data_IF_220634276845
#
_entry.id   IF_220634276845
#
_cell.length_a   1.000
_cell.length_b   1.000
_cell.length_c   1.000
_cell.angle_alpha   90.00
_cell.angle_beta   90.00
_cell.angle_gamma   90.00
#
_symmetry.space_group_name_H-M   'P 1'
#
loop_
_entity.id
_entity.type
_entity.pdbx_description
1 polymer ?
#
# COMPACT_ATOMS: atom_id res chain seq x y z
N UNK A 1 -6.68 -24.94 2.15
CA UNK A 1 -7.51 -23.33 2.09
C UNK A 1 -6.31 -22.57 1.37
N UNK A 2 -6.64 -21.94 0.64
CA UNK A 2 -6.14 -20.65 0.17
C UNK A 2 -6.27 -19.44 0.97
N UNK A 3 -5.20 -18.84 1.56
CA UNK A 3 -5.33 -17.64 1.94
C UNK A 3 -5.70 -16.47 1.56
N UNK A 4 -6.35 -15.49 2.37
CA UNK A 4 -7.09 -14.16 1.52
C UNK A 4 -5.71 -13.37 1.51
N UNK A 5 -5.70 -12.95 0.29
CA UNK A 5 -4.34 -12.20 -0.10
C UNK A 5 -4.88 -10.10 0.65
N UNK A 6 -3.80 -9.73 0.86
CA UNK A 6 -3.88 -8.12 1.46
C UNK A 6 -2.72 -7.98 0.42
N UNK A 7 -2.98 -6.44 -0.08
CA UNK A 7 -1.83 -5.76 -1.18
C UNK A 7 -1.17 -4.48 -0.82
N UNK A 8 -0.36 -4.80 -0.55
CA UNK A 8 0.17 -2.83 -0.19
C UNK A 8 0.84 -2.27 -0.89
N UNK A 9 -0.02 -1.13 -1.40
CA UNK A 9 0.41 -0.40 -2.61
C UNK A 9 1.07 0.96 -1.59
N UNK A 10 2.36 1.10 -2.09
CA UNK A 10 3.38 1.92 -0.84
C UNK A 10 4.26 2.22 -1.70
N UNK A 11 4.95 3.33 -1.63
CA UNK A 11 7.06 3.17 -1.98
C UNK A 11 7.31 2.59 -1.21
N UNK A 12 8.89 2.79 -1.47
CA UNK A 12 9.63 1.78 -0.57
C UNK A 12 11.11 2.57 -0.33
N UNK A 13 11.87 2.51 0.93
CA UNK A 13 13.09 2.82 1.31
C UNK A 13 12.59 4.16 1.72
N UNK A 14 14.04 4.78 1.97
CA UNK A 14 13.83 6.41 2.30
C UNK A 14 13.22 7.37 1.26
N UNK A 15 11.60 8.38 1.66
CA UNK A 15 11.18 9.15 0.98
C UNK A 15 11.10 10.44 1.64
N UNK A 16 11.08 11.88 0.63
CA UNK A 16 10.30 12.66 1.82
C UNK A 16 8.76 12.75 1.68
N UNK A 17 8.65 13.19 2.66
CA UNK A 17 7.48 13.78 3.12
C UNK A 17 7.06 15.27 2.72
N UNK A 18 6.63 15.73 1.57
CA UNK A 18 6.70 17.52 1.15
C UNK A 18 5.97 18.09 2.18
N UNK A 19 5.12 17.32 2.98
CA UNK A 19 4.20 18.57 3.81
C UNK A 19 4.87 18.87 5.05
N UNK A 20 5.95 18.20 5.76
CA UNK A 20 5.93 18.71 6.62
C UNK A 20 7.98 18.55 6.67
N UNK A 21 8.23 18.25 5.15
CA UNK A 21 9.95 18.59 4.73
C UNK A 21 11.31 16.90 5.58
N UNK A 22 10.07 16.41 5.87
CA UNK A 22 10.36 15.23 7.18
C UNK A 22 10.97 13.58 5.57
N UNK A 23 12.21 13.30 6.02
CA UNK A 23 11.88 11.93 5.54
C UNK A 23 11.71 11.06 6.01
N UNK A 24 10.97 9.89 5.51
CA UNK A 24 10.05 8.94 5.75
C UNK A 24 11.03 7.77 5.77
N UNK A 25 11.17 6.75 6.73
CA UNK A 25 11.36 5.40 5.93
C UNK A 25 10.20 4.53 5.72
N UNK A 26 9.92 4.20 4.60
CA UNK A 26 8.58 3.65 4.28
C UNK A 26 8.99 1.94 4.55
N UNK A 27 9.59 1.66 4.79
CA UNK A 27 10.11 0.29 4.63
C UNK A 27 9.95 -0.37 6.55
N UNK A 28 10.16 0.79 7.52
CA UNK A 28 9.91 0.93 8.91
C UNK A 28 8.71 0.78 9.10
N UNK A 29 7.59 1.42 8.38
CA UNK A 29 6.45 1.59 8.54
C UNK A 29 5.64 0.35 8.01
N UNK A 30 6.01 -0.07 6.95
CA UNK A 30 5.85 -1.64 6.51
C UNK A 30 5.77 -2.68 6.93
N UNK A 31 6.75 -2.66 8.00
CA UNK A 31 7.72 -4.01 8.98
C UNK A 31 7.04 -3.62 10.17
N UNK A 32 6.75 -2.57 10.62
CA UNK A 32 6.74 -1.98 12.11
C UNK A 32 4.86 -1.99 12.01
N UNK A 33 4.53 -1.55 11.27
CA UNK A 33 3.38 -1.08 11.44
C UNK A 33 2.43 -1.89 10.55
N UNK A 34 2.61 -2.00 9.34
CA UNK A 34 1.48 -3.26 8.42
C UNK A 34 1.74 -4.38 8.77
N UNK A 35 2.92 -4.94 8.77
CA UNK A 35 3.11 -6.73 9.31
C UNK A 35 2.66 -6.57 10.67
N UNK A 36 2.97 -5.74 11.27
CA UNK A 36 2.67 -6.05 12.84
C UNK A 36 0.90 -6.24 12.98
N UNK A 37 0.22 -4.99 12.14
CA UNK A 37 -1.13 -5.49 12.38
C UNK A 37 -1.73 -6.73 11.76
N UNK A 38 -0.90 -7.32 10.84
CA UNK A 38 -1.20 -9.25 10.44
C UNK A 38 -1.06 -10.28 10.97
N UNK A 39 0.11 -9.52 11.78
CA UNK A 39 0.44 -10.57 12.73
C UNK A 39 -0.52 -11.77 13.41
N UNK A 40 -1.30 -10.98 13.98
CA UNK A 40 -2.76 -11.92 14.11
C UNK A 40 -3.59 -11.87 13.49
N UNK A 41 -3.79 -11.34 11.90
CA UNK A 41 -4.40 -12.08 11.11
C UNK A 41 -4.21 -12.80 9.76
N UNK A 42 -4.20 -14.12 10.14
CA UNK A 42 -3.28 -14.79 9.95
C UNK A 42 -4.13 -15.52 8.52
N UNK A 43 -5.41 -14.94 8.72
CA UNK A 43 -5.90 -15.54 7.40
C UNK A 43 -5.75 -14.68 6.41
N UNK A 44 -4.66 -13.40 6.31
CA UNK A 44 -4.35 -12.76 5.01
C UNK A 44 -3.14 -13.06 5.09
N UNK A 45 -2.79 -13.08 3.62
CA UNK A 45 -1.29 -13.03 3.09
C UNK A 45 -0.88 -12.16 2.98
N UNK A 46 0.08 -10.85 3.19
CA UNK A 46 0.79 -9.77 3.27
C UNK A 46 1.55 -9.37 1.89
N UNK A 47 1.33 -9.20 0.95
CA UNK A 47 1.97 -8.98 -0.49
C UNK A 47 2.21 -7.36 -0.36
N UNK A 48 3.76 -6.59 0.01
CA UNK A 48 3.86 -5.39 -1.05
C UNK A 48 4.69 -5.58 -2.74
N UNK A 49 4.33 -4.66 -3.52
CA UNK A 49 4.97 -4.76 -4.71
C UNK A 49 6.03 -5.47 -5.09
N UNK A 50 6.93 -4.75 -4.00
CA UNK A 50 8.76 -5.24 -3.76
C UNK A 50 9.15 -6.79 -3.82
N UNK A 51 8.08 -7.26 -2.75
CA UNK A 51 8.02 -8.97 -2.83
C UNK A 51 7.39 -9.69 -3.62
N UNK A 52 6.94 -8.78 -4.84
CA UNK A 52 6.89 -10.22 -5.46
C UNK A 52 8.22 -10.06 -6.38
N UNK A 53 8.36 -11.55 -5.97
CA UNK A 53 9.64 -11.99 -7.20
C UNK A 53 9.68 -12.02 -8.89
N UNK A 54 10.99 -12.13 -9.06
CA UNK A 54 11.37 -12.67 -10.32
C UNK A 54 10.63 -12.67 -11.65
N UNK A 55 10.21 -11.13 -12.08
CA UNK A 55 9.57 -11.46 -12.76
C UNK A 55 9.38 -10.21 -13.89
N UNK A 56 9.67 -10.95 -15.10
CA UNK A 56 9.48 -10.22 -16.27
C UNK A 56 8.48 -10.24 -16.44
N UNK A 57 7.52 -10.19 -15.88
CA UNK A 57 6.33 -9.92 -15.92
C UNK A 57 5.31 -9.15 -14.43
N UNK A 58 6.26 -8.40 -14.00
CA UNK A 58 5.92 -7.71 -12.49
C UNK A 58 4.76 -7.21 -12.98
N UNK A 59 4.66 -6.18 -14.18
CA UNK A 59 3.35 -5.39 -14.51
C UNK A 59 2.19 -6.46 -14.23
N UNK A 60 2.10 -6.99 -15.02
CA UNK A 60 1.16 -7.94 -15.27
C UNK A 60 0.29 -8.51 -13.54
N UNK A 61 1.57 -8.91 -12.66
CA UNK A 61 1.24 -9.46 -11.56
C UNK A 61 0.59 -8.54 -10.38
N UNK A 62 1.25 -7.28 -10.91
CA UNK A 62 0.82 -6.45 -10.09
C UNK A 62 -0.64 -5.85 -10.47
N UNK A 63 -1.12 -5.85 -11.53
CA UNK A 63 -2.26 -5.63 -11.66
C UNK A 63 -3.42 -6.49 -11.33
N UNK A 64 -2.65 -7.64 -11.82
CA UNK A 64 -3.93 -8.72 -11.12
C UNK A 64 -3.91 -8.81 -9.69
N UNK A 65 -2.81 -8.69 -8.76
CA UNK A 65 -2.64 -8.74 -7.45
C UNK A 65 -3.66 -7.30 -6.70
N UNK A 66 -3.57 -6.21 -7.75
CA UNK A 66 -4.47 -5.02 -7.11
C UNK A 66 -6.00 -5.39 -7.59
N UNK A 67 -6.12 -5.55 -8.88
CA UNK A 67 -7.78 -5.81 -8.81
C UNK A 67 -8.18 -7.11 -8.21
N UNK A 68 -7.28 -8.37 -8.15
CA UNK A 68 -8.09 -9.69 -7.08
C UNK A 68 -7.78 -9.46 -5.99
N UNK A 69 -7.14 -8.50 -5.09
CA UNK A 69 -6.74 -9.24 -3.61
C UNK A 69 -8.06 -8.89 -2.97
N UNK A 70 -8.25 -9.31 -1.88
CA UNK A 70 -9.55 -9.43 -0.47
C UNK A 70 -9.29 -7.86 -0.06
N UNK A 71 -7.98 -7.26 0.28
CA UNK A 71 -8.06 -6.61 0.56
C UNK A 71 -6.54 -5.18 0.04
N UNK A 72 -6.96 -4.30 0.04
CA UNK A 72 -5.69 -3.63 -0.20
C UNK A 72 -5.55 -2.50 0.49
N UNK A 73 -4.08 -1.91 0.81
CA UNK A 73 -3.69 -0.81 2.06
C UNK A 73 -3.25 -0.10 0.70
N UNK A 74 -3.35 1.13 0.84
CA UNK A 74 -2.46 1.91 0.07
C UNK A 74 -2.26 3.39 1.23
N UNK A 75 -1.00 3.05 1.62
CA UNK A 75 -0.05 4.50 2.13
C UNK A 75 0.27 5.53 1.05
N UNK A 76 -0.45 6.64 1.27
CA UNK A 76 -0.03 7.78 0.18
C UNK A 76 0.85 8.74 1.03
N UNK A 77 1.45 8.41 2.18
CA UNK A 77 2.29 9.34 3.31
C UNK A 77 3.34 10.22 2.23
N UNK A 78 4.13 9.98 1.30
CA UNK A 78 4.60 10.39 0.93
C UNK A 78 4.34 10.36 -0.90
N UNK A 79 3.34 10.69 -1.03
CA UNK A 79 2.68 11.12 -2.37
C UNK A 79 3.27 10.57 -3.25
N UNK A 80 3.21 8.88 -3.31
CA UNK A 80 4.05 8.40 -4.38
C UNK A 80 2.89 7.68 -5.31
N UNK A 81 3.49 8.57 -6.79
CA UNK A 81 3.01 8.56 -7.86
C UNK A 81 2.43 6.87 -8.29
N UNK A 82 2.85 6.36 -8.29
CA UNK A 82 2.24 4.76 -8.41
C UNK A 82 1.45 4.17 -7.13
N UNK A 83 1.68 4.28 -6.12
CA UNK A 83 0.79 4.02 -5.31
C UNK A 83 -0.30 5.01 -5.31
N UNK A 84 -0.75 6.16 -5.93
CA UNK A 84 -1.56 7.08 -5.72
C UNK A 84 -2.50 6.43 -7.13
N UNK A 85 -2.02 6.30 -7.93
CA UNK A 85 -2.33 5.52 -8.99
C UNK A 85 -3.16 4.50 -9.05
N UNK A 86 -2.49 3.43 -8.55
CA UNK A 86 -3.06 2.07 -7.93
C UNK A 86 -4.41 2.20 -6.71
N UNK A 87 -4.14 3.24 -6.24
CA UNK A 87 -5.19 3.28 -5.27
C UNK A 87 -6.50 4.12 -5.79
N UNK A 88 -6.26 4.89 -7.19
CA UNK A 88 -7.32 5.21 -7.96
C UNK A 88 -8.00 4.25 -8.51
N UNK A 89 -7.17 3.14 -9.10
CA UNK A 89 -7.71 2.17 -9.71
C UNK A 89 -8.30 0.83 -8.68
N UNK A 90 -8.22 1.07 -8.04
CA UNK A 90 -8.49 -0.34 -6.71
C UNK A 90 -9.44 0.43 -6.25
N UNK A 91 -9.60 1.69 -6.06
CA UNK A 91 -11.26 2.40 -5.57
C UNK A 91 -11.79 2.92 -6.04
N UNK A 92 -11.59 2.80 -7.46
CA UNK A 92 -12.90 2.71 -8.05
C UNK A 92 -13.45 1.45 -8.23
N UNK A 93 -12.43 0.25 -8.15
CA UNK A 93 -13.22 -1.58 -8.29
C UNK A 93 -13.98 -1.90 -7.39
N UNK A 94 -13.57 -1.81 -6.31
CA UNK A 94 -13.51 -2.30 -5.09
C UNK A 94 -13.44 -1.56 -3.62
N UNK A 95 -14.35 -0.48 -3.57
CA UNK A 95 -14.23 0.88 -2.65
C UNK A 95 -14.11 0.25 -1.28
N UNK A 96 -15.11 -0.90 -0.98
CA UNK A 96 -15.32 -1.73 0.26
C UNK A 96 -14.25 -2.18 1.16
N UNK A 97 -13.06 -2.74 0.02
CA UNK A 97 -12.03 -4.03 0.22
C UNK A 97 -10.94 -2.89 0.07
N UNK A 98 -10.73 -1.31 0.36
CA UNK A 98 -9.62 -0.38 -0.04
C UNK A 98 -9.42 0.39 1.31
N UNK A 99 -7.84 0.42 1.91
CA UNK A 99 -7.89 0.93 2.82
C UNK A 99 -6.95 2.15 2.83
N UNK A 100 -6.86 3.34 3.36
CA UNK A 100 -6.11 4.37 2.56
C UNK A 100 -5.40 4.62 3.84
N UNK A 101 -4.08 5.26 4.14
CA UNK A 101 -3.57 5.06 4.83
C UNK A 101 -2.49 6.36 4.66
N UNK A 102 -2.40 7.02 5.57
CA UNK A 102 -1.39 8.42 5.43
C UNK A 102 -0.77 8.91 7.34
N UNK A 103 0.54 8.86 7.12
CA UNK A 103 1.05 9.60 8.17
C UNK A 103 0.56 10.75 8.41
N UNK A 104 0.67 11.08 10.15
CA UNK A 104 0.21 12.14 10.63
C UNK A 104 0.13 13.40 10.10
N UNK A 105 -0.23 14.26 9.82
CA UNK A 105 0.33 16.00 9.26
C UNK A 105 -0.46 16.82 10.01
N UNK A 106 0.17 18.12 9.78
CA UNK A 106 -0.53 19.44 10.13
C UNK A 106 -1.35 19.93 8.61
N UNK A 107 -0.56 19.21 7.33
CA UNK A 107 -1.32 19.63 6.32
C UNK A 107 -1.71 18.22 5.82
N UNK A 108 -2.97 18.79 4.97
CA UNK A 108 -3.70 17.80 4.08
C UNK A 108 -3.16 17.65 2.65
N UNK A 109 -2.71 17.32 1.85
CA UNK A 109 -2.56 17.68 0.28
C UNK A 109 -3.65 17.53 -0.63
N UNK A 110 -4.99 17.17 -0.15
CA UNK A 110 -6.10 17.07 -0.72
C UNK A 110 -7.01 16.41 0.10
N UNK A 111 -7.85 16.71 -0.27
CA UNK A 111 -9.18 16.32 0.51
C UNK A 111 -9.89 14.68 -0.49
N UNK A 112 -9.16 13.52 0.65
CA UNK A 112 -9.96 12.81 0.21
C UNK A 112 -11.09 11.72 0.66
N UNK A 113 -12.19 12.55 1.16
CA UNK A 113 -13.63 12.55 1.84
C UNK A 113 -14.57 11.85 0.44
#
# INVERSE_FOLDING_TARGET
>A
MSRKICFVAMGFGKKMDYRNSKEVDLDIIYKKVIKNLFDSLTEYELIRADEISGSEIIDVSMYSLLLKADLVIADITTMNENAIYELGIRHASKPFSTIIMMQESEKIPFDLN
#
